data_IF_622416783082
#
_entry.id   IF_622416783082
#
_cell.length_a   1.000
_cell.length_b   1.000
_cell.length_c   1.000
_cell.angle_alpha   90.00
_cell.angle_beta   90.00
_cell.angle_gamma   90.00
#
_symmetry.space_group_name_H-M   'P 1'
#
loop_
_entity.id
_entity.type
_entity.pdbx_description
1 polymer ?
#
# COMPACT_ATOMS: atom_id res chain seq x y z
N UNK A 1 -13.32 21.28 -7.62
CA UNK A 1 -12.74 21.22 -6.66
C UNK A 1 -12.77 19.22 -6.55
N UNK A 2 -11.96 18.63 -6.77
CA UNK A 2 -12.29 16.90 -6.57
C UNK A 2 -12.36 16.31 -4.95
N UNK A 3 -12.56 15.98 -4.59
CA UNK A 3 -12.58 15.08 -3.13
C UNK A 3 -11.29 15.09 -2.39
N UNK A 4 -10.07 14.42 -3.84
CA UNK A 4 -8.96 14.17 -3.01
C UNK A 4 -7.99 15.31 -3.13
N UNK A 5 -8.57 16.65 -4.09
CA UNK A 5 -7.55 17.98 -3.98
C UNK A 5 -8.35 18.67 -2.70
N UNK A 6 -9.79 18.49 -2.22
CA UNK A 6 -10.22 19.08 -0.66
C UNK A 6 -9.53 18.38 0.47
N UNK A 7 -8.82 17.08 0.17
CA UNK A 7 -8.69 16.49 1.41
C UNK A 7 -7.18 16.70 1.23
N UNK A 8 -6.56 16.73 -0.10
CA UNK A 8 -4.83 17.30 -0.10
C UNK A 8 -4.68 18.67 0.76
N UNK A 9 -5.83 19.38 0.63
CA UNK A 9 -5.95 20.78 1.19
C UNK A 9 -5.79 20.74 2.48
N UNK A 10 -6.28 20.52 3.06
CA UNK A 10 -6.93 19.72 4.33
C UNK A 10 -5.99 19.46 5.37
N UNK A 11 -5.20 18.38 4.54
CA UNK A 11 -3.90 17.92 4.98
C UNK A 11 -2.67 18.62 5.11
N UNK A 12 -2.67 19.65 4.06
CA UNK A 12 -1.96 20.98 4.27
C UNK A 12 -1.77 21.52 5.10
N UNK A 13 -3.01 22.27 5.29
CA UNK A 13 -3.39 22.85 6.01
C UNK A 13 -3.56 22.10 7.98
N UNK A 14 -3.25 21.07 8.05
CA UNK A 14 -3.38 20.55 8.90
C UNK A 14 -4.82 20.44 9.89
N UNK A 15 -5.55 20.99 8.62
CA UNK A 15 -7.25 20.35 9.30
C UNK A 15 -7.64 19.28 9.59
N UNK A 16 -7.03 17.98 8.59
CA UNK A 16 -7.78 16.61 8.00
C UNK A 16 -6.83 16.09 9.65
N UNK A 17 -7.78 15.98 10.70
CA UNK A 17 -7.51 14.79 11.33
C UNK A 17 -7.84 13.49 10.49
N UNK A 18 -6.82 12.35 10.76
CA UNK A 18 -7.11 11.54 10.53
C UNK A 18 -7.04 10.26 11.77
N UNK A 19 -8.21 8.98 12.21
CA UNK A 19 -7.49 8.06 13.33
C UNK A 19 -6.35 7.25 12.78
N UNK A 20 -6.34 7.10 11.67
CA UNK A 20 -4.71 6.31 10.93
C UNK A 20 -4.47 6.45 9.80
N UNK A 21 -3.34 6.82 9.31
CA UNK A 21 -2.74 6.79 7.73
C UNK A 21 -3.41 5.55 7.18
N UNK A 22 -3.33 5.86 5.36
CA UNK A 22 -4.14 4.73 4.51
C UNK A 22 -2.65 3.96 4.63
N UNK A 23 -3.12 2.50 5.10
CA UNK A 23 -2.45 1.32 4.87
C UNK A 23 -1.89 1.06 3.67
N UNK A 24 -1.05 1.63 2.61
CA UNK A 24 -0.49 0.89 1.16
C UNK A 24 -0.29 -0.31 1.33
N UNK A 25 -1.26 -1.35 1.12
CA UNK A 25 -1.00 -3.05 0.96
C UNK A 25 -2.03 -3.76 -0.08
N UNK A 26 -1.77 -4.92 -0.46
CA UNK A 26 -1.85 -5.37 -1.25
C UNK A 26 -3.96 -5.35 -1.65
N UNK A 27 -4.22 -5.43 0.27
CA UNK A 27 -5.65 -4.92 -0.13
C UNK A 27 -6.18 -3.67 -0.74
N UNK A 28 -5.75 -2.36 -0.04
CA UNK A 28 -5.66 -1.09 -0.79
C UNK A 28 -5.78 -1.71 -2.08
N UNK A 29 -4.38 -2.00 -2.77
CA UNK A 29 -4.62 -1.76 -4.39
C UNK A 29 -4.88 -2.72 -5.33
N UNK A 30 -5.31 -3.71 -4.60
CA UNK A 30 -6.40 -4.61 -4.88
C UNK A 30 -8.19 -3.91 -4.87
N UNK A 31 -8.58 -3.08 -4.24
CA UNK A 31 -9.28 -2.37 -3.98
C UNK A 31 -9.89 -1.29 -4.89
N UNK A 32 -8.53 -0.94 -5.37
CA UNK A 32 -8.70 0.29 -6.46
C UNK A 32 -9.73 0.01 -7.67
N UNK A 33 -10.41 0.94 -8.26
CA UNK A 33 -11.33 0.91 -9.15
C UNK A 33 -10.71 1.50 -10.59
N UNK A 34 -9.22 0.92 -10.79
CA UNK A 34 -8.79 1.26 -11.86
C UNK A 34 -7.20 0.47 -11.72
N UNK A 35 -5.95 0.97 -12.49
CA UNK A 35 -4.57 -0.23 -12.06
C UNK A 35 -4.57 -0.08 -10.70
N UNK A 36 -4.36 -1.34 -10.46
CA UNK A 36 -3.67 -1.85 -9.35
C UNK A 36 -2.49 -1.22 -8.36
N UNK A 37 -2.23 -0.09 -8.83
CA UNK A 37 -0.63 0.30 -8.63
C UNK A 37 -1.09 1.87 -7.83
N UNK A 38 -0.23 2.54 -7.35
CA UNK A 38 -0.57 3.60 -6.55
C UNK A 38 0.80 4.37 -6.85
N UNK A 39 1.20 6.11 -6.65
CA UNK A 39 2.70 6.62 -6.85
C UNK A 39 1.79 7.18 -5.17
N UNK A 40 3.17 6.96 -4.76
CA UNK A 40 3.78 7.67 -2.96
C UNK A 40 4.04 8.39 -2.98
N UNK A 41 4.27 10.05 -2.60
CA UNK A 41 4.97 10.88 -2.42
C UNK A 41 5.69 10.51 -1.09
N UNK A 42 7.16 10.25 -1.01
CA UNK A 42 7.84 9.62 0.03
C UNK A 42 8.21 11.16 0.84
N UNK A 43 7.42 11.09 2.04
CA UNK A 43 8.09 12.01 2.74
C UNK A 43 8.77 11.84 3.98
N UNK A 44 9.04 10.13 4.49
CA UNK A 44 9.94 9.98 5.21
C UNK A 44 9.80 8.42 6.08
N UNK A 45 10.71 8.03 6.95
CA UNK A 45 10.70 6.48 7.54
C UNK A 45 10.13 6.86 9.00
N UNK A 46 9.53 5.95 9.42
CA UNK A 46 9.09 5.76 10.50
C UNK A 46 9.13 4.23 11.17
N UNK A 47 8.62 3.54 11.97
CA UNK A 47 8.09 2.29 12.68
C UNK A 47 7.02 1.91 12.81
N UNK A 48 6.40 0.63 12.32
CA UNK A 48 4.66 0.61 12.55
C UNK A 48 5.63 -0.85 13.84
N UNK A 49 5.32 -0.40 14.98
CA UNK A 49 5.24 -1.36 15.78
C UNK A 49 3.95 -2.09 16.12
N UNK A 50 3.92 -3.77 15.93
CA UNK A 50 2.86 -4.65 16.05
C UNK A 50 2.98 -5.46 16.90
N UNK A 51 2.25 -5.94 17.38
CA UNK A 51 2.11 -7.42 18.25
C UNK A 51 2.54 -8.51 17.35
N UNK A 52 3.60 -9.43 18.50
CA UNK A 52 3.96 -10.55 17.21
C UNK A 52 2.72 -11.99 16.93
N UNK A 53 2.14 -11.53 16.55
CA UNK A 53 0.86 -12.70 16.43
C UNK A 53 1.89 -13.82 15.50
N UNK A 54 2.31 -14.12 14.86
CA UNK A 54 2.95 -14.64 14.05
C UNK A 54 4.38 -15.74 14.68
N UNK A 55 4.54 -15.44 15.95
CA UNK A 55 5.52 -15.75 17.05
C UNK A 55 6.70 -15.61 16.61
N UNK A 56 7.47 -14.57 15.69
CA UNK A 56 8.52 -14.78 15.29
C UNK A 56 10.09 -14.52 16.13
N UNK A 57 10.88 -15.31 16.14
CA UNK A 57 11.96 -14.79 16.46
C UNK A 57 12.75 -14.31 16.12
N UNK A 58 13.43 -13.12 16.70
CA UNK A 58 13.92 -12.62 16.06
C UNK A 58 15.41 -13.04 16.32
N UNK A 59 16.54 -12.63 15.20
CA UNK A 59 17.69 -12.81 15.16
C UNK A 59 18.73 -12.63 16.96
N UNK A 60 19.37 -13.99 17.54
CA UNK A 60 19.55 -13.86 18.86
C UNK A 60 18.79 -13.38 19.46
N UNK A 61 17.31 -13.37 19.42
CA UNK A 61 16.80 -14.25 20.74
C UNK A 61 16.20 -15.45 20.55
N UNK A 62 16.04 -16.01 21.47
CA UNK A 62 15.98 -17.22 22.08
C UNK A 62 14.53 -17.76 22.21
N UNK A 63 12.94 -16.93 22.40
CA UNK A 63 12.05 -16.73 22.67
C UNK A 63 11.18 -15.38 22.15
N UNK A 64 10.15 -15.96 21.31
CA UNK A 64 9.01 -15.09 20.71
C UNK A 64 9.17 -13.90 21.47
N UNK A 65 9.46 -12.09 20.70
CA UNK A 65 9.02 -11.04 21.54
C UNK A 65 7.78 -10.33 20.34
N UNK A 66 7.21 -10.04 22.19
CA UNK A 66 5.95 -10.03 22.13
C UNK A 66 5.48 -8.50 21.33
N UNK A 67 6.03 -8.07 20.95
CA UNK A 67 6.31 -6.48 20.05
C UNK A 67 7.27 -7.01 18.97
N UNK A 68 6.90 -6.01 17.72
CA UNK A 68 7.85 -6.13 16.95
C UNK A 68 7.65 -4.83 16.06
N UNK A 69 8.89 -3.90 15.55
CA UNK A 69 9.01 -2.91 15.09
C UNK A 69 9.42 -3.31 13.50
N UNK A 70 8.45 -2.81 12.31
CA UNK A 70 8.76 -3.02 11.17
C UNK A 70 9.28 -1.37 10.31
N UNK A 71 10.12 -1.84 9.51
CA UNK A 71 10.57 -0.55 9.04
C UNK A 71 9.10 0.03 7.97
N UNK A 72 8.74 1.07 8.25
CA UNK A 72 7.70 1.85 7.50
C UNK A 72 7.51 3.28 6.30
N UNK A 73 7.28 3.21 5.41
CA UNK A 73 7.40 4.28 4.68
C UNK A 73 6.38 5.79 4.81
N UNK A 74 6.59 6.35 5.01
CA UNK A 74 5.44 7.54 5.40
C UNK A 74 5.31 8.56 3.59
N UNK A 75 4.31 8.77 3.60
CA UNK A 75 4.40 9.73 2.08
C UNK A 75 2.80 9.95 2.26
N UNK A 76 2.39 10.74 0.93
CA UNK A 76 0.81 11.17 0.32
C UNK A 76 0.86 10.27 -0.85
N UNK A 77 -0.60 9.85 -0.46
CA UNK A 77 -0.81 8.66 -1.87
C UNK A 77 -1.54 9.72 -2.85
N UNK A 78 -0.86 9.58 -4.45
CA UNK A 78 -0.90 10.68 -5.47
C UNK A 78 -2.20 10.68 -5.38
N UNK A 79 -3.13 9.37 -5.31
CA UNK A 79 -4.56 9.44 -6.04
C UNK A 79 -5.83 10.26 -5.08
N UNK A 80 -5.47 10.14 -3.80
CA UNK A 80 -6.62 10.57 -2.65
C UNK A 80 -5.97 11.17 -2.19
N UNK A 81 -4.46 12.35 -1.62
CA UNK A 81 -3.59 13.03 -1.56
C UNK A 81 -3.80 12.76 -0.43
N UNK A 82 -4.62 11.56 0.73
CA UNK A 82 -4.23 11.60 2.02
C UNK A 82 -3.02 10.90 2.80
N UNK A 83 -2.08 11.50 3.79
CA UNK A 83 -1.35 11.16 4.46
C UNK A 83 -1.25 9.13 4.33
N UNK A 84 -0.43 8.69 4.41
CA UNK A 84 0.18 7.03 4.11
C UNK A 84 0.88 6.71 4.35
N UNK A 85 0.96 5.12 5.02
CA UNK A 85 2.27 4.49 5.54
C UNK A 85 2.11 3.00 4.31
N UNK A 86 3.30 2.56 4.28
CA UNK A 86 4.02 1.47 3.19
C UNK A 86 4.84 0.54 4.42
N UNK A 87 3.66 -0.33 5.41
CA UNK A 87 4.85 -1.42 6.28
C UNK A 87 5.49 -2.52 5.46
N UNK A 88 6.55 -2.59 6.01
CA UNK A 88 7.47 -3.65 4.82
C UNK A 88 7.44 -4.79 5.47
N UNK A 89 6.75 -5.27 6.01
CA UNK A 89 6.18 -6.46 6.39
C UNK A 89 6.19 -7.87 5.57
N UNK A 90 5.23 -7.60 4.00
CA UNK A 90 5.81 -8.94 3.42
C UNK A 90 6.82 -9.11 2.63
N UNK A 91 7.33 -10.49 2.97
CA UNK A 91 8.61 -10.63 2.18
C UNK A 91 9.00 -10.25 1.05
N UNK A 92 7.92 -10.05 0.06
CA UNK A 92 8.01 -9.80 -1.28
C UNK A 92 8.30 -8.48 -1.61
N UNK A 93 7.66 -7.52 -0.64
CA UNK A 93 8.05 -5.75 -0.38
C UNK A 93 9.08 -5.92 -0.09
N UNK A 94 9.43 -6.38 0.78
CA UNK A 94 11.05 -6.56 1.22
C UNK A 94 12.04 -6.74 0.44
N UNK A 95 11.89 -7.56 -0.48
CA UNK A 95 12.56 -8.11 -1.51
C UNK A 95 12.71 -7.27 -3.02
N UNK A 96 11.51 -6.25 -3.01
CA UNK A 96 11.41 -5.38 -4.29
C UNK A 96 12.68 -4.23 -3.89
N UNK A 97 12.13 -3.66 -2.12
CA UNK A 97 12.89 -2.42 -1.23
C UNK A 97 13.84 -2.78 -1.24
N UNK A 98 13.98 -3.85 -0.94
CA UNK A 98 16.04 -4.38 -0.66
C UNK A 98 16.89 -4.50 -2.26
N UNK A 99 16.20 -4.44 -3.30
CA UNK A 99 16.56 -4.53 -4.43
C UNK A 99 16.95 -3.43 -5.30
N UNK A 100 15.97 -2.55 -4.84
CA UNK A 100 15.72 -1.01 -5.75
C UNK A 100 16.44 -0.25 -4.74
N UNK A 101 16.61 0.00 -3.19
CA UNK A 101 17.44 0.58 -2.11
C UNK A 101 18.65 0.07 -2.47
N UNK A 102 19.29 -1.28 -3.03
CA UNK A 102 20.52 -1.77 -2.97
C UNK A 102 21.19 -2.39 -1.18
N UNK A 103 19.92 -2.83 -0.75
CA UNK A 103 20.17 -3.02 0.64
C UNK A 103 20.58 -4.29 0.62
N UNK A 104 21.42 -5.37 1.22
CA UNK A 104 21.05 -6.86 1.37
C UNK A 104 20.39 -7.97 2.23
N UNK A 105 20.22 -8.84 1.67
CA UNK A 105 19.17 -9.30 1.89
C UNK A 105 18.71 -9.23 3.51
N UNK A 106 17.90 -9.25 4.13
CA UNK A 106 17.71 -9.26 5.68
C UNK A 106 17.75 -8.18 6.35
N UNK A 107 18.31 -6.78 5.57
CA UNK A 107 18.75 -5.70 6.27
C UNK A 107 17.36 -5.26 6.80
N UNK A 108 16.15 -5.54 6.40
CA UNK A 108 14.78 -5.21 6.47
C UNK A 108 13.54 -6.00 7.55
N UNK A 109 14.90 -6.81 8.24
CA UNK A 109 14.19 -7.59 9.01
C UNK A 109 13.54 -6.98 10.50
N UNK A 110 12.36 -6.95 11.11
CA UNK A 110 11.77 -6.30 12.54
C UNK A 110 12.98 -6.24 13.18
N UNK A 111 12.61 -5.30 14.35
CA UNK A 111 13.78 -5.34 15.22
C UNK A 111 12.58 -5.55 16.93
N UNK A 112 13.43 -5.60 17.96
CA UNK A 112 12.52 -5.41 19.05
C UNK A 112 12.21 -3.93 19.10
N UNK A 113 11.23 -3.51 19.14
CA UNK A 113 11.23 -1.86 19.37
C UNK A 113 11.70 -1.31 20.36
N UNK A 114 12.32 -2.08 21.71
CA UNK A 114 12.37 -2.23 23.16
C UNK A 114 14.08 -1.55 23.29
N UNK A 115 14.67 -2.40 22.11
CA UNK A 115 16.37 -2.70 21.92
C UNK A 115 16.87 -1.41 21.71
N UNK A 116 17.70 -1.03 22.69
CA UNK A 116 18.16 0.30 22.27
C UNK A 116 19.34 -0.26 21.46
N UNK A 117 18.92 0.69 20.29
CA UNK A 117 19.29 0.69 18.76
C UNK A 117 20.19 1.77 18.55
N UNK A 118 20.39 2.79 19.44
CA UNK A 118 21.07 4.25 19.24
C UNK A 118 20.51 4.76 17.71
N UNK A 119 19.32 4.40 17.45
CA UNK A 119 18.90 4.99 16.69
C UNK A 119 19.67 4.46 14.84
N UNK A 120 20.58 3.28 14.74
CA UNK A 120 21.32 3.34 13.75
C UNK A 120 20.29 1.47 12.94
N UNK A 121 19.18 1.48 13.58
CA UNK A 121 18.27 0.89 13.09
C UNK A 121 17.58 1.18 11.78
N UNK A 122 17.57 0.40 10.62
CA UNK A 122 17.68 0.67 9.38
C UNK A 122 18.44 2.02 9.08
N UNK A 123 19.63 2.21 9.39
CA UNK A 123 20.51 3.61 8.90
C UNK A 123 20.43 3.28 7.40
N UNK A 124 21.07 2.45 6.87
CA UNK A 124 20.86 2.65 5.06
C UNK A 124 19.62 2.80 4.36
N UNK A 125 18.70 2.13 4.53
CA UNK A 125 17.34 2.36 4.45
C UNK A 125 16.71 4.03 4.68
N UNK A 126 17.14 4.61 5.90
CA UNK A 126 17.02 5.56 6.03
C UNK A 126 17.80 7.10 5.27
N UNK A 127 18.74 6.50 5.15
CA UNK A 127 19.81 7.10 3.73
C UNK A 127 19.47 7.41 2.95
N UNK A 128 18.82 6.40 1.78
CA UNK A 128 18.07 6.30 0.97
C UNK A 128 16.55 6.54 0.66
N UNK A 129 16.00 6.65 1.94
CA UNK A 129 14.78 7.60 2.02
C UNK A 129 15.09 8.67 2.16
N UNK A 130 15.82 9.38 2.87
CA UNK A 130 16.26 10.65 2.89
C UNK A 130 16.88 11.18 1.57
N UNK A 131 17.18 10.45 0.26
CA UNK A 131 17.25 10.60 -0.48
C UNK A 131 16.55 10.72 -1.42
N UNK A 132 14.81 10.25 -0.80
CA UNK A 132 13.94 10.36 -2.05
C UNK A 132 13.51 11.76 -1.68
N UNK A 133 13.21 11.51 -0.40
CA UNK A 133 12.70 12.84 0.23
C UNK A 133 13.45 14.33 -0.59
N UNK A 134 14.47 14.24 -0.33
CA UNK A 134 15.27 15.24 -1.01
C UNK A 134 15.34 15.75 -2.73
N UNK A 135 15.24 14.21 -3.19
CA UNK A 135 15.14 14.11 -4.71
C UNK A 135 13.48 14.80 -4.95
N UNK A 136 12.64 14.87 -4.26
CA UNK A 136 10.80 15.02 -4.48
C UNK A 136 10.74 14.07 -5.16
N UNK A 137 11.43 12.60 -5.04
CA UNK A 137 11.04 11.02 -5.86
C UNK A 137 9.81 11.06 -5.23
N UNK A 138 8.70 10.09 -6.21
CA UNK A 138 7.92 9.04 -5.78
C UNK A 138 8.24 7.64 -5.51
N UNK A 139 7.00 6.63 -4.92
CA UNK A 139 7.54 5.40 -5.18
C UNK A 139 6.41 4.89 -5.55
N UNK A 140 6.81 4.01 -6.41
CA UNK A 140 5.47 3.74 -7.35
C UNK A 140 5.17 2.18 -6.86
N UNK A 141 4.15 1.43 -6.72
CA UNK A 141 3.70 0.40 -6.10
C UNK A 141 2.93 0.02 -6.88
N UNK A 142 3.42 -1.39 -7.70
CA UNK A 142 2.16 -2.41 -8.65
C UNK A 142 1.52 -3.55 -7.64
N UNK A 143 0.79 -3.91 -7.55
CA UNK A 143 0.13 -5.40 -7.14
C UNK A 143 0.17 -6.00 -7.93
N UNK A 144 0.67 -7.16 -8.19
CA UNK A 144 0.69 -8.37 -9.18
C UNK A 144 0.13 -9.71 -9.28
N UNK A 145 -0.58 -9.73 -8.58
CA UNK A 145 -1.69 -10.27 -7.68
C UNK A 145 -0.73 -11.47 -6.92
N UNK A 146 -1.45 -12.85 -6.84
CA UNK A 146 -0.63 -13.72 -5.72
C UNK A 146 0.12 -14.77 -6.11
N UNK A 147 1.24 -14.88 -5.27
CA UNK A 147 2.19 -16.45 -5.92
C UNK A 147 1.63 -17.39 -4.74
N UNK A 148 2.30 -18.29 -5.28
CA UNK A 148 2.55 -19.34 -4.06
C UNK A 148 3.90 -19.96 -4.24
N UNK A 149 4.26 -20.31 -2.55
CA UNK A 149 5.57 -21.35 -2.52
C UNK A 149 5.19 -22.16 -2.66
N UNK A 150 6.56 -23.14 -2.64
CA UNK A 150 6.84 -24.77 -2.99
C UNK A 150 5.79 -25.09 -2.30
N UNK A 151 6.08 -25.09 -0.90
CA UNK A 151 4.91 -25.88 0.47
C UNK A 151 3.37 -25.09 0.47
N UNK A 152 2.99 -23.97 -0.59
CA UNK A 152 1.73 -23.80 -1.13
C UNK A 152 0.68 -22.70 -0.02
N UNK A 153 2.01 -22.12 0.33
CA UNK A 153 1.44 -20.72 0.93
C UNK A 153 1.28 -19.70 0.21
N UNK A 154 0.26 -19.10 0.02
CA UNK A 154 0.23 -17.93 -0.34
C UNK A 154 0.10 -16.54 -0.26
N UNK A 155 1.14 -15.56 -1.15
CA UNK A 155 1.86 -14.60 -0.76
C UNK A 155 1.41 -13.15 -1.80
N UNK A 156 1.07 -12.06 -1.01
CA UNK A 156 0.85 -10.97 -2.61
C UNK A 156 2.39 -10.40 -3.26
N UNK A 157 2.41 -10.41 -4.08
CA UNK A 157 3.50 -9.98 -4.80
C UNK A 157 3.01 -8.55 -5.19
N UNK A 158 4.30 -7.91 -5.46
CA UNK A 158 4.34 -6.29 -6.01
C UNK A 158 5.67 -6.29 -7.20
N UNK A 159 5.35 -4.74 -7.36
CA UNK A 159 6.78 -4.64 -8.15
C UNK A 159 7.02 -3.14 -7.78
N UNK A 160 8.13 -2.61 -7.49
CA UNK A 160 8.29 -0.85 -7.05
C UNK A 160 9.24 -0.13 -8.39
N UNK A 161 8.86 0.62 -8.35
CA UNK A 161 9.79 1.61 -9.02
C UNK A 161 9.96 3.28 -8.06
N UNK A 162 11.17 3.68 -8.62
CA UNK A 162 11.77 5.07 -8.22
C UNK A 162 11.51 6.07 -9.37
N UNK A 163 9.90 7.25 -9.03
CA UNK A 163 9.52 8.14 -9.93
C UNK A 163 10.29 9.49 -9.62
N UNK A 164 11.25 9.88 -10.33
CA UNK A 164 11.98 11.52 -10.34
C UNK A 164 11.08 12.36 -10.96
N UNK A 165 11.17 13.35 -10.37
CA UNK A 165 10.58 14.37 -10.71
C UNK A 165 9.53 15.84 -10.14
N UNK A 166 9.13 15.14 -8.52
CA UNK A 166 8.48 15.87 -8.02
C UNK A 166 7.16 15.85 -8.13
N UNK A 167 6.81 17.24 -7.31
CA UNK A 167 5.31 17.89 -7.47
C UNK A 167 4.16 17.53 -9.13
N UNK A 168 5.19 17.57 -10.29
CA UNK A 168 4.44 17.70 -11.53
C UNK A 168 4.32 16.15 -12.13
N UNK A 169 5.26 15.47 -11.78
CA UNK A 169 4.73 13.84 -12.23
C UNK A 169 3.94 13.14 -11.39
N UNK A 170 4.09 13.68 -9.84
CA UNK A 170 2.46 13.03 -9.38
C UNK A 170 1.19 13.39 -9.58
N UNK A 171 1.50 14.76 -10.04
CA UNK A 171 -0.05 15.11 -11.23
C UNK A 171 -0.37 14.77 -12.03
N UNK A 172 0.95 14.23 -12.75
CA UNK A 172 0.71 13.90 -14.83
C UNK A 172 0.77 12.19 -13.85
N UNK A 173 1.07 11.85 -13.23
CA UNK A 173 0.87 10.25 -12.68
C UNK A 173 -1.10 10.13 -12.51
N UNK A 174 -1.50 10.94 -11.66
CA UNK A 174 -2.78 11.02 -11.10
C UNK A 174 -3.63 11.26 -12.48
N UNK A 175 -3.39 11.97 -13.61
CA UNK A 175 -3.80 12.20 -14.31
C UNK A 175 -4.19 11.18 -15.41
N UNK A 176 -2.90 10.44 -15.70
CA UNK A 176 -2.93 9.35 -16.77
C UNK A 176 -3.70 8.25 -16.04
N UNK A 177 -3.50 8.16 -14.23
CA UNK A 177 -4.20 6.79 -13.85
C UNK A 177 -5.80 7.10 -13.75
N UNK A 178 -6.39 7.96 -13.76
CA UNK A 178 -7.97 8.53 -13.92
C UNK A 178 -8.41 8.26 -15.21
N UNK A 179 -7.60 8.62 -16.07
CA UNK A 179 -7.88 8.16 -17.59
C UNK A 179 -7.56 6.43 -18.07
N UNK A 180 -7.00 6.28 -17.30
CA UNK A 180 -7.38 4.42 -17.42
C UNK A 180 -8.30 3.86 -16.65
N UNK A 181 -8.86 4.53 -15.13
CA UNK A 181 -9.60 4.00 -14.72
C UNK A 181 -10.76 4.49 -15.26
N UNK A 182 -11.33 5.47 -15.82
CA UNK A 182 -12.25 5.61 -17.25
C UNK A 182 -12.44 4.59 -17.78
N UNK A 183 -11.35 4.39 -18.69
CA UNK A 183 -11.56 3.83 -19.77
C UNK A 183 -11.85 2.32 -19.46
N UNK A 184 -11.79 1.43 -18.39
CA UNK A 184 -12.01 0.17 -17.29
C UNK A 184 -12.88 0.23 -17.10
N UNK A 185 -13.51 1.11 -17.05
CA UNK A 185 -15.18 1.08 -16.64
C UNK A 185 -15.90 1.20 -17.72
N UNK A 186 -14.94 2.30 -18.61
CA UNK A 186 -16.17 1.96 -20.13
C UNK A 186 -16.05 0.41 -21.40
N UNK A 187 -15.03 -0.14 -20.73
CA UNK A 187 -14.57 -1.34 -21.49
C UNK A 187 -15.14 -2.20 -20.35
N UNK A 188 -15.86 -1.95 -19.40
CA UNK A 188 -16.49 -2.98 -18.39
C UNK A 188 -18.14 -3.47 -19.31
N UNK A 189 -18.03 -4.85 -19.06
CA UNK A 189 -19.35 -5.13 -20.15
C UNK A 189 -20.26 -4.66 -19.14
N UNK A 190 -21.61 -3.96 -20.20
CA UNK A 190 -22.80 -2.95 -19.26
C UNK A 190 -23.37 -4.35 -18.43
N UNK A 191 -23.97 -3.74 -17.09
CA UNK A 191 -24.61 -4.61 -16.50
C UNK A 191 -25.57 -5.23 -17.32
N UNK A 192 -25.59 -6.52 -17.24
CA UNK A 192 -26.88 -7.15 -17.89
C UNK A 192 -27.90 -6.76 -17.26
N UNK A 193 -28.82 -5.88 -17.95
CA UNK A 193 -30.19 -5.44 -17.53
C UNK A 193 -31.15 -6.65 -16.48
N UNK A 194 -31.40 -6.75 -15.26
CA UNK A 194 -31.58 -7.88 -15.12
C UNK A 194 -33.22 -8.19 -16.20
N UNK A 195 -33.19 -9.42 -16.48
CA UNK A 195 -33.85 -9.91 -17.80
C UNK A 195 -35.40 -9.49 -16.45
N UNK A 196 -36.28 -9.35 -16.74
CA UNK A 196 -37.60 -8.73 -16.28
C UNK A 196 -37.90 -10.17 -15.74
N UNK A 197 -37.99 -10.42 -14.90
CA UNK A 197 -38.30 -11.49 -14.21
C UNK A 197 -40.27 -11.23 -14.39
N UNK A 198 -40.66 -11.73 -15.06
CA UNK A 198 -41.99 -12.05 -15.72
C UNK A 198 -42.43 -12.34 -14.02
N UNK A 199 -43.58 -11.56 -13.40
CA UNK A 199 -44.15 -11.97 -12.34
C UNK A 199 -44.78 -13.51 -12.51
N UNK A 200 -44.55 -14.00 -11.80
CA UNK A 200 -44.93 -15.48 -11.89
C UNK A 200 -46.48 -16.04 -11.76
N UNK A 201 -47.18 -16.96 -13.03
CA UNK A 201 -48.42 -16.37 -12.82
C UNK A 201 -49.20 -17.07 -11.79
N UNK A 202 -50.33 -15.97 -11.32
CA UNK A 202 -50.91 -16.34 -10.46
C UNK A 202 -51.31 -18.13 -10.36
N UNK A 203 -50.84 -18.70 -8.95
CA UNK A 203 -51.17 -20.03 -8.89
C UNK A 203 -52.52 -19.73 -8.15
N UNK A 204 -52.99 -20.64 -9.61
CA UNK A 204 -54.64 -20.98 -8.88
C UNK A 204 -55.01 -21.98 -7.33
N UNK A 205 -56.15 -21.31 -6.49
CA UNK A 205 -56.22 -22.23 -5.52
C UNK A 205 -56.32 -22.95 -5.48
N UNK A 206 -55.51 -23.99 -4.79
CA UNK A 206 -55.58 -25.74 -4.72
C UNK A 206 -57.10 -25.48 -3.90
N UNK A 207 -58.14 -26.58 -4.58
CA UNK A 207 -59.31 -26.87 -3.70
C UNK A 207 -58.60 -27.89 -2.86
N UNK A 208 -58.67 -28.18 -1.37
CA UNK A 208 -59.36 -28.87 -0.61
C UNK A 208 -59.36 -28.49 0.55
#
# INVERSE_FOLDING_TARGET
>A
MSLSAFLSKESEAGDLVLASAVRIGADHLRGLKGPAQTLVAVEGLDLDIQENKTRRILPGASRPNARLAWPAIKGKDALSGLPCIIVIQAGALRYEIEKLARLERGELEPIDPDANTGGVAFALLNTWISGLVSAKAGLLIWYEGEGKTADGQIFPRFRLAVVKGGADKLADYRAAWLADARALEAAAPAPVAALDVEPAPAADPIPF
#
